data_IF_194755456391
#
_entry.id   IF_194755456391
#
_cell.length_a   1.000
_cell.length_b   1.000
_cell.length_c   1.000
_cell.angle_alpha   90.00
_cell.angle_beta   90.00
_cell.angle_gamma   90.00
#
_symmetry.space_group_name_H-M   'P 1'
#
loop_
_entity.id
_entity.type
_entity.pdbx_description
1 polymer ?
#
# COMPACT_ATOMS: atom_id res chain seq x y z
N UNK A 1 -4.14 8.72 -12.74
CA UNK A 1 -4.86 7.56 -13.37
C UNK A 1 -6.05 8.37 -14.07
N UNK A 2 -6.56 7.57 -14.99
CA UNK A 2 -7.42 7.60 -16.27
C UNK A 2 -8.95 7.92 -15.05
N UNK A 3 -9.89 8.60 -15.81
CA UNK A 3 -11.50 8.46 -15.51
C UNK A 3 -11.97 7.05 -15.75
N UNK A 4 -12.58 6.40 -14.68
CA UNK A 4 -13.32 4.95 -14.93
C UNK A 4 -12.27 4.19 -14.29
N UNK A 5 -11.08 4.12 -13.77
CA UNK A 5 -10.43 3.09 -12.77
C UNK A 5 -10.87 3.05 -11.35
N UNK A 6 -11.08 1.63 -10.89
CA UNK A 6 -11.45 1.64 -9.48
C UNK A 6 -9.70 2.67 -8.37
N UNK A 7 -9.06 2.90 -8.73
CA UNK A 7 -7.93 3.35 -8.08
C UNK A 7 -7.61 4.55 -8.50
N UNK A 8 -8.49 4.91 -9.04
CA UNK A 8 -8.30 6.68 -9.69
C UNK A 8 -8.87 7.64 -7.92
N UNK A 9 -9.33 6.64 -7.64
CA UNK A 9 -10.35 7.04 -5.94
C UNK A 9 -8.67 7.13 -5.13
N UNK A 10 -8.66 7.92 -4.23
CA UNK A 10 -7.84 7.74 -3.27
C UNK A 10 -8.08 7.20 -2.44
N UNK A 11 -9.79 6.89 -1.45
CA UNK A 11 -9.75 5.91 -0.72
C UNK A 11 -9.25 4.43 -1.01
N UNK A 12 -9.58 3.67 -2.16
CA UNK A 12 -9.41 2.83 -2.95
C UNK A 12 -8.13 2.56 -2.98
N UNK A 13 -7.41 3.06 -3.14
CA UNK A 13 -5.34 2.82 -3.51
C UNK A 13 -5.33 2.53 -1.92
N UNK A 14 -5.76 3.54 -0.62
CA UNK A 14 -5.19 3.91 0.36
C UNK A 14 -5.83 2.26 1.28
N UNK A 15 -7.22 1.89 0.98
CA UNK A 15 -7.25 0.72 1.41
C UNK A 15 -6.83 -0.58 1.01
N UNK A 16 -6.44 -0.55 -0.15
CA UNK A 16 -5.76 -1.83 -1.05
C UNK A 16 -3.95 -1.71 -0.21
N UNK A 17 -3.86 -0.78 0.39
CA UNK A 17 -2.35 -0.88 0.45
C UNK A 17 -2.53 -0.97 1.92
N UNK A 18 -3.61 -1.25 2.43
CA UNK A 18 -3.65 -1.30 4.14
C UNK A 18 -3.90 -2.43 4.39
N UNK A 19 -4.54 -3.68 3.09
CA UNK A 19 -5.00 -4.97 3.35
C UNK A 19 -3.49 -5.60 3.23
N UNK A 20 -2.41 -5.18 2.55
CA UNK A 20 -1.41 -5.72 2.19
C UNK A 20 -0.35 -5.91 2.91
N UNK A 21 0.48 -7.24 3.68
CA UNK A 21 1.13 -7.32 4.27
C UNK A 21 2.61 -6.89 4.13
N UNK A 22 3.26 -5.59 4.19
CA UNK A 22 4.59 -5.48 3.53
C UNK A 22 5.62 -5.98 4.60
N UNK A 23 5.59 -6.43 5.53
CA UNK A 23 6.74 -7.45 6.14
C UNK A 23 6.71 -9.14 5.63
N UNK A 24 5.52 -9.58 5.80
CA UNK A 24 5.69 -10.69 5.14
C UNK A 24 5.82 -10.93 3.85
N UNK A 25 5.03 -10.28 3.40
CA UNK A 25 5.84 -9.83 1.33
C UNK A 25 7.48 -9.90 1.25
N UNK A 26 8.15 -8.87 2.17
CA UNK A 26 9.21 -8.44 2.21
C UNK A 26 9.93 -9.98 2.85
N UNK A 27 9.17 -10.70 3.47
CA UNK A 27 10.17 -12.34 4.45
C UNK A 27 9.92 -13.14 3.03
N UNK A 28 8.71 -13.67 2.68
CA UNK A 28 8.31 -14.14 1.54
C UNK A 28 8.93 -14.34 0.12
N UNK A 29 8.61 -13.30 0.07
CA UNK A 29 8.92 -13.02 -1.49
C UNK A 29 10.20 -13.03 -1.70
N UNK A 30 11.36 -12.96 -1.36
CA UNK A 30 12.84 -12.80 -1.22
C UNK A 30 13.55 -13.96 -0.29
N UNK A 31 12.98 -14.51 0.15
CA UNK A 31 13.89 -15.82 1.21
C UNK A 31 14.07 -15.02 2.34
N UNK A 32 13.28 -13.71 2.88
CA UNK A 32 13.69 -13.17 4.43
C UNK A 32 14.68 -11.82 3.68
N UNK A 33 15.54 -11.87 2.79
CA UNK A 33 16.69 -10.89 2.48
C UNK A 33 16.01 -9.53 2.07
N UNK A 34 14.92 -8.97 1.73
CA UNK A 34 14.13 -8.12 1.67
C UNK A 34 13.92 -7.36 2.63
N UNK A 35 14.77 -6.00 2.73
CA UNK A 35 14.23 -5.12 3.61
C UNK A 35 13.10 -3.60 3.71
N UNK A 36 12.62 -3.06 4.66
CA UNK A 36 11.29 -2.33 4.38
C UNK A 36 12.42 -1.06 3.45
N UNK A 37 11.35 -0.77 2.43
CA UNK A 37 11.42 0.66 2.26
C UNK A 37 12.16 2.03 3.11
N UNK A 38 12.77 2.68 2.77
CA UNK A 38 12.67 3.88 3.65
C UNK A 38 12.61 5.10 2.53
N UNK A 39 12.80 4.64 1.52
CA UNK A 39 12.01 5.62 0.61
C UNK A 39 11.89 5.31 -1.30
N UNK A 40 11.82 6.19 -1.82
CA UNK A 40 11.39 5.77 -3.13
C UNK A 40 12.72 5.55 -4.52
N UNK A 41 13.50 5.98 -4.03
CA UNK A 41 14.73 5.91 -5.03
C UNK A 41 15.80 5.31 -4.03
N UNK A 42 15.70 4.00 -3.59
CA UNK A 42 17.18 3.05 -2.70
C UNK A 42 18.28 2.64 -3.62
N UNK A 43 17.80 2.92 -4.86
CA UNK A 43 19.19 2.63 -6.05
C UNK A 43 20.29 3.74 -5.93
N UNK A 44 21.25 3.24 -5.12
CA UNK A 44 22.30 4.00 -5.64
C UNK A 44 22.74 4.91 -6.74
N UNK A 45 23.47 6.37 -6.37
CA UNK A 45 23.66 6.70 -5.13
C UNK A 45 21.98 7.69 -4.94
N UNK A 46 21.81 7.50 -3.58
CA UNK A 46 20.97 8.39 -3.03
C UNK A 46 20.81 9.63 -2.69
N UNK A 47 20.19 10.74 -3.44
CA UNK A 47 20.78 12.21 -2.95
C UNK A 47 19.72 12.33 -2.00
N UNK A 48 18.48 11.68 -1.24
CA UNK A 48 18.17 11.71 -0.10
C UNK A 48 18.48 10.95 0.85
N UNK A 49 18.62 10.74 1.77
CA UNK A 49 18.69 9.30 2.87
C UNK A 49 17.42 9.23 3.98
N UNK A 50 16.76 10.30 4.07
CA UNK A 50 15.60 10.07 5.35
C UNK A 50 14.96 9.31 5.09
N UNK A 51 14.55 9.02 6.02
CA UNK A 51 13.27 7.89 6.22
C UNK A 51 12.05 8.63 5.89
N UNK A 52 11.64 8.54 4.35
CA UNK A 52 9.86 9.27 4.19
C UNK A 52 8.72 8.25 4.36
N UNK A 53 9.07 6.97 4.96
CA UNK A 53 8.19 5.95 4.50
C UNK A 53 7.40 5.85 6.03
N UNK A 54 8.14 5.59 6.80
CA UNK A 54 7.47 5.23 8.20
C UNK A 54 6.67 7.02 8.46
N UNK A 55 5.45 6.53 9.10
CA UNK A 55 4.19 7.21 9.52
C UNK A 55 3.49 7.82 8.14
N UNK A 56 4.04 7.46 6.80
CA UNK A 56 3.54 8.08 5.62
C UNK A 56 2.89 7.02 5.08
N UNK A 57 3.00 5.55 5.36
CA UNK A 57 2.62 4.36 4.72
C UNK A 57 1.74 3.61 5.50
N UNK A 58 0.10 3.67 4.89
CA UNK A 58 -1.37 3.01 6.11
C UNK A 58 -0.25 1.90 6.40
N UNK A 59 -0.95 1.57 8.08
CA UNK A 59 -0.44 0.22 8.24
C UNK A 59 -1.31 -0.92 8.20
N UNK A 60 -0.80 -1.85 7.76
CA UNK A 60 -1.47 -3.59 7.90
C UNK A 60 -2.84 -3.47 8.74
N UNK A 61 -4.21 -3.32 8.24
CA UNK A 61 -5.20 -3.57 8.75
C UNK A 61 -6.31 -3.93 7.50
N UNK A 62 -6.56 -4.94 7.13
CA UNK A 62 -7.16 -6.31 6.59
C UNK A 62 -8.97 -5.58 6.82
N UNK A 63 -9.09 -5.27 8.26
CA UNK A 63 -10.57 -5.20 9.02
C UNK A 63 -10.74 -3.46 8.40
N UNK A 64 -10.15 -2.77 8.43
CA UNK A 64 -10.13 -1.22 8.04
C UNK A 64 -10.38 -0.91 6.72
N UNK A 65 -9.49 -2.01 6.21
CA UNK A 65 -9.31 -1.78 4.88
C UNK A 65 -11.06 -2.09 3.90
N UNK A 66 -11.23 -3.42 4.36
CA UNK A 66 -12.73 -3.75 3.90
C UNK A 66 -13.59 -2.48 4.39
N UNK A 67 -13.28 -2.11 5.71
CA UNK A 67 -14.59 -0.88 5.79
C UNK A 67 -14.41 -0.07 4.98
N UNK A 68 -13.48 0.73 4.74
CA UNK A 68 -13.03 1.98 3.58
C UNK A 68 -13.41 1.45 2.49
N UNK A 69 -13.14 0.26 1.90
CA UNK A 69 -13.80 -0.37 0.60
C UNK A 69 -15.25 -0.17 0.05
N UNK A 70 -15.83 -0.79 1.34
CA UNK A 70 -16.92 -0.49 1.62
C UNK A 70 -18.13 1.12 1.73
N UNK A 71 -17.24 1.53 2.26
CA UNK A 71 -17.63 2.90 2.43
C UNK A 71 -17.14 3.85 0.75
N UNK A 72 -16.27 3.65 -0.05
CA UNK A 72 -15.64 4.14 -1.25
C UNK A 72 -17.09 3.26 -2.04
N UNK A 73 -17.94 2.47 -1.60
CA UNK A 73 -18.61 1.47 -2.45
C UNK A 73 -18.34 0.07 -3.33
N UNK A 74 -17.45 -0.32 -3.07
CA UNK A 74 -17.00 -1.30 -3.03
C UNK A 74 -17.25 -2.73 -2.39
N UNK A 75 -18.03 -3.39 -2.43
CA UNK A 75 -18.39 -4.87 -2.36
C UNK A 75 -18.01 -6.25 -2.53
N UNK A 76 -18.22 -7.46 -1.94
CA UNK A 76 -17.69 -8.77 -2.28
C UNK A 76 -17.84 -8.88 -3.79
N UNK A 77 -19.28 -8.68 -4.18
CA UNK A 77 -20.12 -8.84 -4.90
C UNK A 77 -19.39 -7.50 -6.21
N UNK A 78 -18.29 -6.60 -6.02
CA UNK A 78 -18.74 -5.75 -7.10
C UNK A 78 -18.39 -4.06 -6.47
N UNK A 79 -17.88 -3.56 -7.44
CA UNK A 79 -18.71 -1.69 -7.07
C UNK A 79 -19.00 -1.09 -7.57
N UNK A 80 -18.82 0.40 -7.27
CA UNK A 80 -19.90 0.98 -7.97
C UNK A 80 -19.45 1.50 -9.49
#
# INVERSE_FOLDING_TARGET
MGKGHPTADFAVRHALVSAVNLKQIGSVATGGLGKPATNLGEVAPTPCTGDTVTGNVPPHDPAKAAASLTEAGWTKAGGV
#
